data_IF_806158236154
#
_entry.id   IF_806158236154
#
_cell.length_a   1.000
_cell.length_b   1.000
_cell.length_c   1.000
_cell.angle_alpha   90.00
_cell.angle_beta   90.00
_cell.angle_gamma   90.00
#
_symmetry.space_group_name_H-M   'P 1'
#
loop_
_entity.id
_entity.type
_entity.pdbx_description
1 polymer ?
#
# COMPACT_ATOMS: atom_id res chain seq x y z
N UNK A 1 -21.71 -2.77 3.54
CA UNK A 1 -19.96 -2.49 3.16
C UNK A 1 -19.69 -1.30 3.99
N UNK A 2 -19.55 -0.19 5.18
CA UNK A 2 -18.90 0.83 5.51
C UNK A 2 -20.23 2.05 5.19
N UNK A 3 -21.56 0.93 5.01
CA UNK A 3 -22.72 2.08 5.08
C UNK A 3 -23.39 2.27 3.30
N UNK A 4 -22.37 1.96 2.39
CA UNK A 4 -22.76 1.95 1.29
C UNK A 4 -23.73 0.26 0.89
N UNK A 5 -24.48 0.76 -0.26
CA UNK A 5 -25.31 -0.72 -0.53
C UNK A 5 -24.65 -0.04 -2.38
N UNK A 6 -24.24 -1.60 -2.41
CA UNK A 6 -24.02 -1.81 -3.87
C UNK A 6 -25.26 -2.42 -4.71
N UNK A 7 -24.76 -2.06 -5.87
CA UNK A 7 -25.61 -1.87 -7.09
C UNK A 7 -25.24 -2.22 -8.28
N UNK A 8 -25.88 -3.12 -8.96
CA UNK A 8 -25.34 -3.50 -10.82
C UNK A 8 -25.89 -2.14 -11.52
N UNK A 9 -25.52 -1.73 -12.30
CA UNK A 9 -26.02 -1.30 -13.48
C UNK A 9 -25.46 0.14 -13.96
N UNK A 10 -26.25 0.96 -14.54
CA UNK A 10 -25.42 2.87 -14.76
C UNK A 10 -26.08 3.96 -13.49
N UNK A 11 -25.41 4.57 -12.56
CA UNK A 11 -25.58 5.18 -11.41
C UNK A 11 -26.52 6.36 -12.11
N UNK A 12 -27.44 6.74 -10.78
CA UNK A 12 -28.13 7.54 -11.30
C UNK A 12 -27.68 9.02 -10.54
N UNK A 13 -28.28 10.12 -10.80
CA UNK A 13 -27.62 11.18 -10.57
C UNK A 13 -27.32 11.79 -9.52
N UNK A 14 -27.47 11.08 -8.36
CA UNK A 14 -27.32 11.37 -7.23
C UNK A 14 -26.45 10.03 -6.72
N UNK A 15 -25.81 9.23 -7.68
CA UNK A 15 -24.87 7.88 -7.33
C UNK A 15 -23.65 7.78 -7.55
N UNK A 16 -23.23 6.68 -6.72
CA UNK A 16 -21.51 7.10 -6.62
C UNK A 16 -21.10 6.03 -7.54
N UNK A 17 -20.25 5.80 -8.53
CA UNK A 17 -19.18 5.13 -9.10
C UNK A 17 -18.20 4.59 -7.86
N UNK A 18 -18.36 3.09 -7.68
CA UNK A 18 -16.80 2.50 -7.33
C UNK A 18 -16.04 1.89 -7.95
N UNK A 19 -14.38 2.62 -8.15
CA UNK A 19 -13.71 1.89 -9.04
C UNK A 19 -11.88 1.47 -8.16
N UNK A 20 -11.54 0.57 -8.30
CA UNK A 20 -10.70 -0.02 -7.79
C UNK A 20 -9.29 1.34 -8.04
N UNK A 21 -9.31 1.78 -6.91
CA UNK A 21 -7.73 2.58 -6.84
C UNK A 21 -7.61 3.40 -8.25
N UNK A 22 -6.25 3.56 -8.64
CA UNK A 22 -6.00 3.89 -9.87
C UNK A 22 -5.78 2.56 -11.10
N UNK A 23 -6.40 1.51 -10.71
CA UNK A 23 -6.38 0.41 -12.19
C UNK A 23 -6.50 0.44 -13.20
N UNK A 24 -6.09 -0.09 -13.91
CA UNK A 24 -6.27 -0.48 -15.52
C UNK A 24 -7.83 0.22 -16.21
N UNK A 25 -8.55 -0.66 -14.88
CA UNK A 25 -9.92 -0.78 -15.38
C UNK A 25 -10.51 0.61 -14.38
N UNK A 26 -10.06 1.18 -13.54
CA UNK A 26 -10.81 2.55 -13.04
C UNK A 26 -11.36 3.18 -14.30
N UNK A 27 -10.65 3.50 -15.09
CA UNK A 27 -10.57 4.41 -16.61
C UNK A 27 -12.05 4.17 -16.77
N UNK A 28 -13.06 3.20 -17.13
CA UNK A 28 -14.12 2.76 -17.39
C UNK A 28 -14.92 3.51 -16.35
N UNK A 29 -15.28 3.37 -15.00
CA UNK A 29 -15.78 3.81 -14.34
C UNK A 29 -15.61 5.54 -13.87
N UNK A 30 -14.41 5.59 -14.41
CA UNK A 30 -14.37 7.69 -14.03
C UNK A 30 -14.96 8.23 -15.77
N UNK A 31 -15.14 7.35 -16.59
CA UNK A 31 -15.96 7.64 -17.61
C UNK A 31 -17.47 7.99 -17.45
N UNK A 32 -17.74 6.93 -16.63
CA UNK A 32 -19.54 6.46 -16.43
C UNK A 32 -19.99 7.41 -15.69
N UNK A 33 -18.93 7.93 -14.28
CA UNK A 33 -18.81 8.51 -13.48
C UNK A 33 -19.33 10.00 -14.18
N UNK A 34 -18.14 10.87 -14.52
CA UNK A 34 -18.23 11.84 -15.85
C UNK A 34 -19.21 12.12 -16.34
N UNK A 35 -19.77 11.16 -17.68
CA UNK A 35 -21.01 11.34 -18.61
C UNK A 35 -22.37 11.33 -17.79
N UNK A 36 -21.76 11.09 -16.55
CA UNK A 36 -23.68 10.82 -15.96
C UNK A 36 -23.82 11.66 -14.48
N UNK A 37 -22.56 12.46 -14.36
CA UNK A 37 -22.50 13.56 -13.71
C UNK A 37 -22.71 13.00 -12.16
N UNK A 38 -22.19 11.44 -12.07
CA UNK A 38 -22.25 10.83 -10.49
C UNK A 38 -20.42 11.27 -9.80
N UNK A 39 -20.74 10.96 -8.37
CA UNK A 39 -19.71 11.11 -7.65
C UNK A 39 -19.17 9.55 -8.05
N UNK A 40 -17.15 9.88 -7.92
CA UNK A 40 -16.36 8.97 -7.64
C UNK A 40 -16.17 8.21 -6.73
N UNK A 41 -16.16 7.40 -6.54
CA UNK A 41 -15.06 6.81 -4.82
C UNK A 41 -14.14 5.67 -5.26
N UNK A 42 -13.14 5.94 -4.69
CA UNK A 42 -11.99 5.42 -4.69
C UNK A 42 -11.85 4.16 -3.41
N UNK A 43 -11.78 2.75 -4.68
CA UNK A 43 -11.37 1.76 -3.03
C UNK A 43 -10.12 1.16 -3.22
N UNK A 44 -9.86 0.46 -1.86
CA UNK A 44 -8.45 0.36 -2.15
C UNK A 44 -7.86 -0.73 -0.70
N UNK A 45 -6.33 -1.57 -0.85
CA UNK A 45 -7.05 -2.53 0.39
C UNK A 45 -6.54 -1.43 1.86
N UNK A 46 -7.25 -1.95 2.70
CA UNK A 46 -6.70 -1.19 3.93
C UNK A 46 -5.62 -1.82 4.68
N UNK A 47 -4.92 -1.05 5.48
CA UNK A 47 -4.11 -1.51 6.07
C UNK A 47 -3.85 -3.00 6.60
N UNK A 48 -4.89 -3.45 7.38
CA UNK A 48 -4.82 -4.76 7.70
C UNK A 48 -5.51 -5.44 6.56
N UNK A 49 -4.95 -5.78 5.45
CA UNK A 49 -5.83 -6.49 4.17
C UNK A 49 -6.08 -8.00 4.79
N UNK A 50 -5.15 -9.04 5.09
CA UNK A 50 -5.79 -10.79 4.76
C UNK A 50 -4.17 -11.05 5.32
N UNK A 51 -4.25 -12.46 5.38
CA UNK A 51 -2.99 -13.41 5.50
C UNK A 51 -2.09 -13.27 4.70
N UNK A 52 -2.68 -13.79 3.42
CA UNK A 52 -1.60 -13.65 1.77
C UNK A 52 -1.98 -13.01 1.15
N UNK A 53 -0.76 -12.16 -0.04
CA UNK A 53 -1.44 -11.28 -1.23
C UNK A 53 -2.65 -11.57 -1.76
N UNK A 54 -3.44 -10.07 -2.00
CA UNK A 54 -4.58 -10.91 -2.95
C UNK A 54 -4.32 -11.79 -4.12
N UNK A 55 -3.05 -12.04 -4.58
CA UNK A 55 -3.23 -12.57 -6.09
C UNK A 55 -2.82 -14.41 -5.55
N UNK A 56 -3.22 -14.37 -4.48
CA UNK A 56 -3.25 -15.85 -3.91
C UNK A 56 -4.84 -16.17 -3.64
N UNK A 57 -5.64 -15.29 -4.34
CA UNK A 57 -7.45 -15.47 -4.37
C UNK A 57 -7.77 -15.18 -2.89
N UNK A 58 -6.68 -14.39 -1.70
CA UNK A 58 -7.83 -13.97 -0.58
C UNK A 58 -8.25 -12.47 -0.82
N UNK A 59 -9.88 -12.64 -0.48
CA UNK A 59 -9.79 -11.47 -0.30
C UNK A 59 -10.10 -10.36 0.72
N UNK A 60 -9.75 -9.28 0.13
CA UNK A 60 -9.51 -8.29 1.78
C UNK A 60 -10.71 -8.40 2.81
N UNK A 61 -10.24 -8.27 4.25
CA UNK A 61 -10.88 -8.15 5.40
C UNK A 61 -11.19 -6.95 5.85
N UNK A 62 -10.16 -6.03 5.02
CA UNK A 62 -10.20 -4.36 5.14
C UNK A 62 -10.44 -3.28 4.01
N UNK A 63 -11.06 -2.48 3.81
CA UNK A 63 -11.06 -1.68 2.37
C UNK A 63 -10.88 -0.35 3.03
N UNK A 64 -10.22 0.28 2.47
CA UNK A 64 -10.09 1.80 2.18
C UNK A 64 -11.13 2.77 1.54
N UNK A 65 -12.12 3.64 1.57
CA UNK A 65 -12.47 4.06 0.66
C UNK A 65 -12.46 5.01 1.09
N UNK A 66 -12.41 6.52 -0.40
CA UNK A 66 -11.70 7.49 -0.70
C UNK A 66 -12.58 8.11 -1.54
N UNK A 67 -13.10 9.27 -1.30
CA UNK A 67 -13.65 10.02 -2.00
C UNK A 67 -13.53 11.55 -3.07
N UNK A 68 -11.96 11.25 -2.58
CA UNK A 68 -11.36 13.00 -2.84
C UNK A 68 -10.21 12.64 -4.44
N UNK A 69 -9.55 11.06 -3.55
CA UNK A 69 -8.00 11.26 -4.18
C UNK A 69 -7.90 9.76 -3.79
N UNK A 70 -6.74 9.02 -3.46
CA UNK A 70 -5.70 7.72 -3.60
C UNK A 70 -4.71 8.28 -2.61
N UNK A 71 -5.05 7.66 -1.16
CA UNK A 71 -4.12 7.43 -0.05
C UNK A 71 -2.43 8.15 -0.54
N UNK A 72 -1.97 6.91 -1.73
CA UNK A 72 -0.61 6.57 -2.53
C UNK A 72 -0.32 7.76 -3.88
N UNK A 73 -1.40 8.52 -4.26
CA UNK A 73 -1.21 9.42 -4.94
C UNK A 73 -0.87 10.94 -4.73
N UNK A 74 0.50 11.52 -4.33
CA UNK A 74 0.87 12.80 -3.98
C UNK A 74 0.08 13.82 -5.42
N UNK A 75 -0.15 13.23 -6.27
CA UNK A 75 -0.35 14.53 -7.34
C UNK A 75 -1.83 15.52 -6.91
N UNK A 76 -2.54 14.57 -5.96
CA UNK A 76 -4.21 14.71 -5.95
C UNK A 76 -4.25 14.59 -4.19
N UNK A 77 -4.99 15.58 -3.59
CA UNK A 77 -5.16 15.62 -2.13
C UNK A 77 -6.27 14.06 -1.78
N UNK A 78 -6.00 13.01 -0.57
CA UNK A 78 -7.16 12.25 -0.57
C UNK A 78 -7.80 12.28 0.91
N UNK A 79 -8.74 11.94 0.93
CA UNK A 79 -9.39 11.62 2.39
C UNK A 79 -9.15 11.58 3.72
N UNK A 80 -7.52 10.67 3.20
CA UNK A 80 -6.56 10.41 4.83
C UNK A 80 -6.12 11.68 4.48
N UNK A 81 -5.72 12.49 3.78
CA UNK A 81 -4.51 13.34 3.72
C UNK A 81 -5.28 14.71 4.75
N UNK A 82 -6.22 14.97 4.08
CA UNK A 82 -7.51 15.29 4.53
C UNK A 82 -7.83 15.65 5.94
N UNK A 83 -7.70 14.16 6.38
CA UNK A 83 -7.81 14.16 7.72
C UNK A 83 -7.06 14.02 8.76
N UNK A 84 -5.52 13.74 7.98
CA UNK A 84 -4.32 13.85 9.21
C UNK A 84 -3.92 15.52 9.22
N UNK A 85 -4.75 15.96 8.08
CA UNK A 85 -3.94 17.60 8.43
C UNK A 85 -4.75 18.32 9.04
N UNK A 86 -6.09 17.72 9.40
CA UNK A 86 -7.46 18.86 9.71
C UNK A 86 -7.82 18.19 10.45
N UNK A 87 -7.83 16.84 10.96
CA UNK A 87 -8.45 16.46 12.61
C UNK A 87 -7.95 16.77 13.55
N UNK A 88 -8.73 17.48 15.03
CA UNK A 88 -8.11 18.04 15.75
C UNK A 88 -7.51 17.26 16.71
N UNK A 89 -7.83 16.36 16.75
CA UNK A 89 -7.11 14.42 17.58
C UNK A 89 -7.46 15.22 19.01
N UNK A 90 -8.14 15.48 19.67
CA UNK A 90 -9.11 16.05 20.89
C UNK A 90 -10.03 15.19 21.32
N UNK A 91 -10.26 14.21 20.08
CA UNK A 91 -11.34 12.53 21.10
C UNK A 91 -10.73 11.79 22.10
N UNK A 92 -10.53 11.93 23.22
CA UNK A 92 -9.87 10.95 24.03
C UNK A 92 -10.29 9.72 24.44
N UNK A 93 -11.41 9.21 23.62
CA UNK A 93 -12.17 7.78 23.93
C UNK A 93 -12.05 7.32 22.17
N UNK A 94 -11.73 8.46 20.96
CA UNK A 94 -11.14 7.77 20.04
C UNK A 94 -9.40 7.71 20.13
N UNK A 95 -8.56 8.28 20.75
CA UNK A 95 -7.44 8.24 21.25
C UNK A 95 -7.08 7.04 21.65
N UNK A 96 -8.01 6.65 22.79
CA UNK A 96 -7.32 5.47 23.48
C UNK A 96 -8.18 4.28 22.41
N UNK A 97 -8.64 4.07 22.19
CA UNK A 97 -9.14 3.23 21.18
C UNK A 97 -7.95 2.58 20.19
N UNK A 98 -7.10 3.64 19.22
CA UNK A 98 -6.09 3.73 18.61
C UNK A 98 -5.11 3.56 19.04
N UNK A 99 -4.61 3.95 20.62
CA UNK A 99 -3.58 3.60 21.13
C UNK A 99 -3.85 1.85 21.56
N UNK A 100 -4.66 1.25 21.87
CA UNK A 100 -5.11 -0.04 22.28
C UNK A 100 -5.03 -0.77 21.09
N UNK A 101 -5.62 -0.15 19.68
CA UNK A 101 -5.56 -1.07 18.50
C UNK A 101 -3.67 -1.16 17.90
N UNK A 102 -2.81 -0.25 18.02
CA UNK A 102 -1.94 -0.31 17.90
C UNK A 102 -1.07 -0.61 18.89
N UNK A 103 -1.08 -1.55 20.09
CA UNK A 103 -0.39 -2.37 20.86
C UNK A 103 -1.42 -3.62 20.63
N UNK A 104 -2.34 -3.52 20.07
CA UNK A 104 -2.87 -5.37 19.49
C UNK A 104 -2.36 -5.83 18.49
N UNK A 105 -2.02 -4.62 17.37
CA UNK A 105 -1.52 -5.07 16.11
C UNK A 105 0.01 -5.49 16.21
N UNK A 106 0.99 -4.56 17.02
CA UNK A 106 2.33 -4.97 17.71
C UNK A 106 2.33 -6.82 18.49
N UNK A 107 1.36 -6.86 19.51
CA UNK A 107 1.69 -7.87 19.92
C UNK A 107 1.02 -9.04 19.13
N UNK A 108 0.28 -8.89 18.25
CA UNK A 108 -0.13 -10.18 17.47
C UNK A 108 0.84 -10.30 15.96
N UNK A 109 1.87 -9.17 15.90
CA UNK A 109 2.53 -9.46 14.88
C UNK A 109 1.96 -8.82 13.63
N UNK A 110 0.61 -8.15 13.34
CA UNK A 110 0.18 -7.92 12.49
C UNK A 110 0.64 -7.22 11.59
N UNK A 111 0.38 -7.29 9.71
CA UNK A 111 0.99 -6.28 9.16
C UNK A 111 0.02 -6.36 7.95
N UNK A 112 0.06 -5.82 6.88
CA UNK A 112 -0.57 -5.71 5.62
C UNK A 112 -1.19 -7.10 5.30
N UNK A 113 0.22 -8.14 4.96
CA UNK A 113 -0.32 -9.47 4.94
C UNK A 113 0.39 -10.23 6.14
N UNK A 114 -0.69 -11.18 6.83
CA UNK A 114 0.31 -11.20 8.37
C UNK A 114 -0.12 -13.12 8.38
N UNK A 115 0.18 -13.53 7.26
CA UNK A 115 0.80 -15.16 7.00
C UNK A 115 2.46 -14.82 7.32
N UNK A 116 2.93 -14.36 8.59
CA UNK A 116 4.45 -14.29 8.86
C UNK A 116 4.65 -15.15 9.85
N UNK A 117 5.66 -16.12 10.00
CA UNK A 117 6.22 -16.50 10.88
C UNK A 117 7.12 -15.90 12.14
N UNK A 118 6.29 -15.30 13.29
CA UNK A 118 7.07 -14.45 14.10
C UNK A 118 8.13 -14.34 14.83
N UNK A 119 8.47 -15.81 14.56
CA UNK A 119 9.81 -16.93 15.03
C UNK A 119 10.60 -17.18 13.95
N UNK A 120 10.52 -16.64 12.84
CA UNK A 120 11.63 -16.60 12.05
C UNK A 120 12.74 -15.85 12.51
N UNK A 121 13.89 -16.56 12.12
CA UNK A 121 15.03 -15.90 12.42
C UNK A 121 15.40 -14.33 12.04
N UNK A 122 15.78 -13.41 12.54
CA UNK A 122 15.87 -12.19 11.75
C UNK A 122 17.53 -11.92 11.93
N UNK A 123 18.20 -11.14 10.72
CA UNK A 123 19.55 -10.93 10.54
C UNK A 123 20.29 -10.53 11.84
N UNK A 124 21.40 -10.22 12.02
CA UNK A 124 21.83 -10.11 13.14
C UNK A 124 21.89 -8.44 12.99
N UNK A 125 21.47 -7.74 13.89
CA UNK A 125 22.26 -6.29 13.83
C UNK A 125 23.10 -5.72 13.56
N UNK A 126 23.32 -4.53 12.69
CA UNK A 126 24.00 -4.07 12.49
C UNK A 126 24.13 -3.75 10.48
N UNK A 127 22.86 -3.54 10.01
CA UNK A 127 22.62 -4.06 8.20
C UNK A 127 21.99 -2.42 8.06
N UNK A 128 22.04 -1.69 7.25
CA UNK A 128 21.12 -1.29 6.26
C UNK A 128 20.39 -1.85 5.53
N UNK A 129 18.76 -1.82 5.89
CA UNK A 129 17.59 -2.44 5.00
C UNK A 129 17.21 -1.52 3.58
N UNK A 130 17.39 -2.09 2.52
CA UNK A 130 16.45 -1.59 1.61
C UNK A 130 15.57 -2.10 1.51
N UNK A 131 14.48 -1.24 0.96
CA UNK A 131 12.88 -2.33 0.58
C UNK A 131 12.53 -2.09 -0.94
N UNK A 132 12.16 -3.31 -1.44
CA UNK A 132 12.30 -3.45 -3.19
C UNK A 132 10.39 -3.37 -2.72
N UNK A 133 10.06 -2.97 -4.03
CA UNK A 133 8.44 -2.96 -4.28
C UNK A 133 8.47 -3.53 -5.54
N UNK A 134 7.09 -4.07 -6.22
CA UNK A 134 6.63 -4.73 -7.48
C UNK A 134 7.00 -3.45 -7.93
N UNK A 135 7.66 -4.22 -9.11
CA UNK A 135 7.46 -3.20 -10.64
C UNK A 135 6.43 -2.81 -11.33
N UNK A 136 6.05 -1.88 -11.81
CA UNK A 136 5.19 -1.10 -12.57
C UNK A 136 3.51 -1.31 -11.36
N UNK A 137 3.84 -1.00 -10.04
CA UNK A 137 3.09 -0.59 -9.04
C UNK A 137 2.50 1.20 -9.38
N UNK A 138 1.20 1.00 -8.63
CA UNK A 138 0.51 2.09 -9.34
C UNK A 138 1.38 3.11 -8.09
N UNK A 139 1.94 2.96 -6.65
CA UNK A 139 2.40 4.14 -5.90
C UNK A 139 3.85 4.19 -6.33
N UNK A 140 4.53 3.34 -7.06
CA UNK A 140 5.50 3.77 -7.83
C UNK A 140 5.72 4.38 -8.25
N UNK A 141 4.85 4.44 -9.50
CA UNK A 141 4.32 4.95 -10.57
C UNK A 141 4.19 6.72 -10.53
N UNK A 142 3.23 6.69 -9.21
CA UNK A 142 2.78 8.08 -9.06
C UNK A 142 3.72 9.14 -7.63
N UNK A 143 4.61 8.38 -7.39
CA UNK A 143 5.53 8.59 -6.54
C UNK A 143 6.78 9.09 -7.54
N UNK A 144 6.76 8.75 -8.87
CA UNK A 144 7.50 9.20 -9.83
C UNK A 144 8.84 8.33 -9.72
N UNK A 145 9.05 7.62 -9.09
CA UNK A 145 9.67 6.52 -9.07
C UNK A 145 9.99 5.35 -10.06
N UNK A 146 11.04 4.94 -10.32
CA UNK A 146 11.27 3.87 -11.29
C UNK A 146 12.85 2.86 -11.23
N UNK A 147 12.83 2.04 -12.04
CA UNK A 147 14.02 1.12 -11.50
C UNK A 147 15.53 1.85 -10.87
N UNK A 148 15.73 2.88 -11.90
CA UNK A 148 16.82 3.80 -11.70
C UNK A 148 16.74 4.44 -10.43
N UNK A 149 15.14 4.70 -9.83
CA UNK A 149 15.83 5.11 -8.36
C UNK A 149 15.74 4.47 -7.69
N UNK A 150 15.27 2.80 -7.80
CA UNK A 150 16.09 1.82 -6.55
C UNK A 150 16.89 1.77 -6.74
N UNK A 151 18.19 2.24 -7.78
CA UNK A 151 19.07 1.52 -7.97
C UNK A 151 19.50 2.86 -7.25
N UNK A 152 19.26 3.69 -7.68
CA UNK A 152 20.27 5.62 -6.60
C UNK A 152 20.10 4.78 -5.38
N UNK A 153 18.72 4.86 -4.51
CA UNK A 153 18.53 4.35 -2.95
C UNK A 153 19.78 3.17 -3.00
N UNK A 154 20.32 2.08 -3.50
CA UNK A 154 20.91 1.17 -3.32
C UNK A 154 22.22 1.72 -3.15
N UNK A 155 22.76 2.45 -4.28
CA UNK A 155 24.12 2.91 -4.07
C UNK A 155 23.93 4.03 -2.74
N UNK A 156 22.85 5.16 -2.86
CA UNK A 156 23.33 5.94 -1.45
C UNK A 156 23.34 5.09 -0.31
N UNK A 157 23.04 3.91 0.15
CA UNK A 157 22.74 3.02 0.53
C UNK A 157 24.30 2.45 1.06
N UNK A 158 25.04 2.55 0.54
CA UNK A 158 26.19 1.65 0.19
C UNK A 158 27.26 2.82 0.45
N UNK A 159 27.00 4.02 -0.19
CA UNK A 159 27.68 5.65 0.20
C UNK A 159 27.53 5.79 1.38
N UNK A 160 26.34 5.71 1.92
CA UNK A 160 26.62 6.85 3.28
C UNK A 160 26.91 5.58 4.51
N UNK A 161 26.92 4.46 4.20
CA UNK A 161 27.09 3.59 5.26
C UNK A 161 28.12 2.96 4.73
N UNK A 162 29.33 2.84 4.74
CA UNK A 162 30.82 2.19 4.36
C UNK A 162 31.41 1.31 5.18
N UNK A 163 31.32 -0.09 4.62
CA UNK A 163 31.52 -1.38 5.31
C UNK A 163 30.25 -2.33 6.27
N UNK A 164 29.18 -1.35 5.78
CA UNK A 164 27.93 -1.75 6.75
C UNK A 164 27.33 -2.95 5.41
N UNK A 165 26.95 -3.80 6.30
CA UNK A 165 25.89 -5.03 5.25
C UNK A 165 24.59 -4.41 4.75
N UNK A 166 24.66 -4.91 3.67
CA UNK A 166 22.94 -3.66 3.09
C UNK A 166 22.48 -5.35 2.91
N UNK A 167 21.09 -5.38 3.30
CA UNK A 167 19.85 -6.24 3.32
C UNK A 167 19.13 -5.61 1.73
N UNK A 168 18.74 -6.71 0.79
CA UNK A 168 17.95 -6.17 0.28
C UNK A 168 16.21 -6.82 0.13
N UNK A 169 15.21 -6.59 0.95
CA UNK A 169 14.33 -7.14 0.97
C UNK A 169 13.48 -6.90 -0.38
N UNK A 170 13.05 -7.94 -0.66
CA UNK A 170 11.60 -8.58 -1.64
C UNK A 170 10.57 -7.93 -1.35
N UNK A 171 9.88 -7.46 -2.70
CA UNK A 171 8.20 -7.64 -2.48
C UNK A 171 7.61 -8.87 -1.97
N UNK A 172 6.65 -9.12 -1.10
CA UNK A 172 6.14 -10.65 -1.15
C UNK A 172 5.61 -11.33 -2.13
N UNK A 173 4.74 -10.21 -3.19
CA UNK A 173 4.85 -10.94 -4.23
C UNK A 173 5.54 -11.45 -5.24
N UNK A 174 7.08 -10.48 -5.32
CA UNK A 174 7.99 -10.99 -6.37
C UNK A 174 8.49 -11.87 -5.62
N UNK A 175 8.45 -11.89 -4.31
CA UNK A 175 9.43 -13.21 -3.91
C UNK A 175 8.64 -14.83 -4.26
N UNK A 176 7.08 -14.57 -4.66
CA UNK A 176 6.03 -15.53 -4.91
C UNK A 176 6.31 -15.93 -6.31
N UNK A 177 6.61 -15.00 -7.29
CA UNK A 177 7.11 -15.04 -8.35
C UNK A 177 5.42 -14.73 -9.14
N UNK A 178 4.84 -13.66 -8.45
CA UNK A 178 3.72 -13.07 -9.41
C UNK A 178 3.92 -11.84 -9.52
N UNK A 179 4.75 -10.88 -9.37
CA UNK A 179 5.20 -10.22 -10.38
C UNK A 179 7.04 -9.79 -9.77
N UNK A 180 7.56 -8.98 -11.41
CA UNK A 180 8.94 -8.29 -10.92
C UNK A 180 9.25 -7.49 -9.80
N UNK A 181 10.61 -7.54 -9.06
CA UNK A 181 10.60 -6.75 -8.28
C UNK A 181 11.76 -5.50 -9.52
N UNK A 182 12.25 -4.63 -8.54
CA UNK A 182 13.24 -3.65 -9.20
C UNK A 182 14.80 -3.89 -8.91
N UNK A 183 14.97 -4.89 -8.05
CA UNK A 183 16.60 -4.76 -8.26
C UNK A 183 16.33 -6.41 -8.85
N UNK A 184 17.63 -7.01 -9.11
CA UNK A 184 17.64 -8.20 -9.92
C UNK A 184 18.63 -9.25 -9.55
N UNK A 185 19.23 -10.30 -9.45
CA UNK A 185 20.60 -11.31 -9.35
C UNK A 185 21.90 -10.57 -9.25
N UNK A 186 21.74 -9.40 -10.66
CA UNK A 186 23.53 -8.63 -10.44
C UNK A 186 23.83 -7.64 -9.38
N UNK A 187 22.15 -7.42 -9.30
CA UNK A 187 22.66 -5.70 -8.14
C UNK A 187 22.13 -6.37 -6.09
N UNK A 188 22.31 -7.07 -6.30
CA UNK A 188 22.46 -8.05 -4.99
C UNK A 188 24.14 -8.89 -4.99
N UNK A 189 24.81 -7.86 -4.48
CA UNK A 189 26.18 -8.08 -4.07
C UNK A 189 26.29 -8.56 -2.34
N UNK A 190 24.80 -9.12 -1.92
CA UNK A 190 24.51 -8.99 -0.45
C UNK A 190 23.78 -10.50 -0.47
N UNK A 191 23.45 -10.57 1.13
CA UNK A 191 22.32 -11.81 1.19
C UNK A 191 20.97 -11.32 0.80
N UNK A 192 20.22 -11.73 0.25
CA UNK A 192 18.45 -11.27 -0.35
C UNK A 192 17.69 -12.07 1.26
N UNK A 193 16.84 -11.07 1.50
CA UNK A 193 15.69 -11.65 2.24
C UNK A 193 14.86 -12.26 2.02
#
# INVERSE_FOLDING_TARGET
LAGYRVTLGLPGKDGLVGVWGQSPYARRGEAVAARRGAGLVRIEDAFLRSLHPGRSGEPPLGLLIDRTGVHFDGRAPSDLETLLKTHPLDDHALLERARGAMVRIGAAHLSKYSATDPEAPVPEPGYVLVVDQTAGDASVRASGADRNRFLEMLYWAQEEHPGQRILLRTHPETRAGFRPGHFGPDDAQGEEL
#
